data_IF_105768539737
#
_entry.id   IF_105768539737
#
_cell.length_a   1.000
_cell.length_b   1.000
_cell.length_c   1.000
_cell.angle_alpha   90.00
_cell.angle_beta   90.00
_cell.angle_gamma   90.00
#
_symmetry.space_group_name_H-M   'P 1'
#
loop_
_entity.id
_entity.type
_entity.pdbx_description
1 polymer ?
#
# COMPACT_ATOMS: atom_id res chain seq x y z
N UNK A 1 9.73 -22.59 23.28
CA UNK A 1 9.34 -21.99 22.05
C UNK A 1 9.30 -20.59 21.84
N UNK A 2 10.06 -20.02 20.88
CA UNK A 2 10.20 -18.40 20.77
C UNK A 2 8.73 -18.08 19.60
N UNK A 3 7.82 -17.79 20.26
CA UNK A 3 6.33 -17.13 19.25
C UNK A 3 7.25 -16.30 18.51
N UNK A 4 6.90 -16.16 16.77
CA UNK A 4 6.87 -15.86 15.67
C UNK A 4 5.73 -14.89 15.49
N UNK A 5 6.19 -13.85 14.80
CA UNK A 5 4.56 -12.44 14.34
C UNK A 5 3.66 -13.87 13.61
N UNK A 6 3.64 -15.18 13.03
CA UNK A 6 2.91 -16.10 11.85
C UNK A 6 1.79 -16.65 13.45
N UNK A 7 2.77 -17.32 14.27
CA UNK A 7 2.05 -17.63 15.35
C UNK A 7 0.99 -16.85 16.17
N UNK A 8 1.59 -15.69 16.31
CA UNK A 8 0.57 -14.51 17.24
C UNK A 8 -0.79 -14.58 16.36
N UNK A 9 -0.07 -14.50 15.31
CA UNK A 9 -1.54 -14.00 14.37
C UNK A 9 -2.69 -15.06 14.45
N UNK A 10 -2.56 -16.30 14.06
CA UNK A 10 -2.85 -17.59 14.37
C UNK A 10 -3.61 -17.79 15.20
N UNK A 11 -2.95 -17.94 16.43
CA UNK A 11 -3.66 -17.89 17.95
C UNK A 11 -4.63 -16.76 18.01
N UNK A 12 -4.38 -15.60 17.58
CA UNK A 12 -5.70 -14.90 18.08
C UNK A 12 -7.05 -14.84 16.98
N UNK A 13 -6.54 -15.02 15.62
CA UNK A 13 -7.54 -15.47 14.77
C UNK A 13 -8.60 -16.56 15.09
N UNK A 14 -7.72 -17.66 16.22
CA UNK A 14 -8.34 -18.56 16.85
C UNK A 14 -8.88 -18.67 18.18
N UNK A 15 -9.04 -16.90 18.38
CA UNK A 15 -9.53 -17.05 19.87
C UNK A 15 -8.94 -17.53 20.76
N UNK A 16 -7.63 -18.14 20.85
CA UNK A 16 -6.57 -18.06 21.78
C UNK A 16 -5.53 -17.03 22.07
N UNK A 17 -5.20 -17.46 23.28
CA UNK A 17 -4.21 -15.90 24.12
C UNK A 17 -2.94 -15.84 23.53
N UNK A 18 -2.20 -15.35 22.79
CA UNK A 18 -1.48 -15.01 22.26
C UNK A 18 -0.53 -14.36 23.47
N UNK A 19 0.70 -14.76 23.33
CA UNK A 19 2.07 -14.17 24.00
C UNK A 19 1.78 -12.77 23.88
N UNK A 20 1.70 -12.11 22.90
CA UNK A 20 1.04 -10.35 23.23
C UNK A 20 -0.01 -10.37 22.25
N UNK A 21 -0.73 -9.43 22.29
CA UNK A 21 -1.42 -8.90 20.96
C UNK A 21 -0.88 -8.10 20.22
N UNK A 22 -1.11 -9.12 18.48
CA UNK A 22 0.02 -8.74 17.21
C UNK A 22 -0.58 -6.85 16.85
N UNK A 23 0.33 -6.42 16.82
CA UNK A 23 0.68 -5.14 16.75
C UNK A 23 0.87 -4.66 14.98
N UNK A 24 -0.09 -3.68 14.35
CA UNK A 24 0.22 -3.32 12.93
C UNK A 24 0.84 -2.11 13.34
N UNK A 25 2.10 -1.55 12.76
CA UNK A 25 2.64 0.15 12.12
C UNK A 25 3.45 -0.51 11.30
N UNK A 26 2.71 0.32 10.12
CA UNK A 26 3.35 0.23 8.72
C UNK A 26 2.92 -1.01 7.91
N UNK A 27 1.70 -1.37 8.13
CA UNK A 27 1.20 -2.47 7.15
C UNK A 27 -0.44 -2.05 6.29
N UNK A 28 -0.60 -0.58 6.72
CA UNK A 28 -1.79 -0.28 5.67
C UNK A 28 -1.45 1.23 5.73
N UNK A 29 -2.38 2.34 4.67
CA UNK A 29 -2.20 3.16 4.66
C UNK A 29 -2.42 4.42 5.72
N UNK A 30 -3.29 3.87 6.96
CA UNK A 30 -3.74 4.18 8.06
C UNK A 30 -2.91 3.69 9.23
N UNK A 31 -1.95 3.12 9.07
CA UNK A 31 -1.40 2.92 10.00
C UNK A 31 0.54 3.17 9.93
N UNK A 32 0.18 3.87 8.66
CA UNK A 32 1.96 4.27 8.16
C UNK A 32 2.30 5.38 8.53
N UNK A 33 3.25 6.20 8.37
CA UNK A 33 3.92 7.36 8.64
C UNK A 33 4.52 8.49 7.53
N UNK A 34 3.97 9.89 7.50
CA UNK A 34 4.69 10.57 6.51
C UNK A 34 6.54 10.74 6.68
N UNK A 35 6.61 11.16 6.17
CA UNK A 35 8.58 11.30 5.66
C UNK A 35 8.97 12.26 7.02
N UNK A 36 7.98 13.30 7.28
CA UNK A 36 8.61 14.09 8.04
C UNK A 36 8.63 13.81 9.50
N UNK A 37 7.41 13.00 9.87
CA UNK A 37 7.42 12.43 11.10
C UNK A 37 8.59 11.18 10.99
N UNK A 38 8.90 10.53 10.30
CA UNK A 38 10.05 9.45 10.16
C UNK A 38 10.91 9.61 10.35
N UNK A 39 11.56 11.09 10.02
CA UNK A 39 13.12 11.35 10.04
C UNK A 39 13.06 12.00 11.66
N UNK A 40 12.11 12.28 12.49
CA UNK A 40 12.27 12.87 13.66
C UNK A 40 12.18 11.76 14.84
N UNK A 41 11.28 10.94 14.54
CA UNK A 41 11.52 9.36 15.34
C UNK A 41 12.54 8.57 14.75
N UNK A 42 13.54 8.68 13.60
CA UNK A 42 14.70 8.15 13.67
C UNK A 42 15.59 8.87 14.14
N UNK A 43 15.69 10.18 14.61
CA UNK A 43 16.71 10.65 14.70
C UNK A 43 16.70 10.81 16.65
N UNK A 44 15.51 10.69 17.27
CA UNK A 44 14.75 10.18 18.48
C UNK A 44 15.62 8.72 19.03
N UNK A 45 15.21 7.86 18.07
CA UNK A 45 16.01 6.70 18.46
C UNK A 45 17.13 6.14 18.33
N UNK A 46 18.07 7.06 16.88
CA UNK A 46 19.23 7.00 17.02
C UNK A 46 19.82 6.32 15.89
N UNK A 47 18.59 6.30 14.99
CA UNK A 47 19.08 6.12 13.71
C UNK A 47 19.74 6.43 12.70
N UNK A 48 20.63 5.97 12.43
CA UNK A 48 21.95 6.76 11.26
C UNK A 48 21.65 6.32 9.94
N UNK A 49 22.54 7.01 9.01
CA UNK A 49 22.81 5.94 7.64
C UNK A 49 21.19 6.32 6.71
N UNK A 50 21.34 5.75 5.86
CA UNK A 50 20.13 5.29 4.48
C UNK A 50 19.24 4.22 5.53
N UNK A 51 17.88 4.94 4.75
CA UNK A 51 16.82 3.99 5.17
C UNK A 51 16.55 2.81 4.66
N UNK A 52 16.70 1.40 4.99
CA UNK A 52 16.05 0.38 4.71
C UNK A 52 14.61 0.50 4.34
N UNK A 53 14.20 1.05 3.22
CA UNK A 53 12.32 0.57 3.28
C UNK A 53 11.64 -0.22 3.01
N UNK A 54 10.65 -0.18 3.38
CA UNK A 54 9.33 -1.16 2.82
C UNK A 54 9.02 -0.87 1.78
N UNK A 55 8.04 -1.13 0.91
CA UNK A 55 7.34 -1.00 -0.34
C UNK A 55 6.95 0.31 -0.36
N UNK A 56 5.92 0.53 1.38
CA UNK A 56 5.58 1.68 1.56
C UNK A 56 5.94 2.71 2.32
N UNK A 57 7.44 2.80 2.10
CA UNK A 57 8.35 3.69 2.39
C UNK A 57 8.99 4.03 3.28
N UNK A 58 8.52 3.04 4.60
CA UNK A 58 8.41 3.12 6.19
C UNK A 58 9.80 2.78 6.37
N UNK A 59 10.46 3.18 7.00
CA UNK A 59 12.17 2.75 7.46
C UNK A 59 12.09 1.01 8.36
N UNK A 60 12.26 0.14 7.98
CA UNK A 60 12.62 -1.28 7.77
C UNK A 60 13.17 -1.47 9.60
N UNK A 61 13.86 -0.48 10.50
CA UNK A 61 14.37 -0.17 11.56
C UNK A 61 13.34 0.04 12.37
N UNK A 62 12.55 1.45 12.23
CA UNK A 62 11.75 1.99 12.99
C UNK A 62 10.19 0.22 13.10
N UNK A 63 10.19 -0.33 12.01
CA UNK A 63 9.47 -1.50 12.22
C UNK A 63 9.41 -2.49 12.93
N UNK A 64 11.07 -2.70 12.78
CA UNK A 64 11.34 -4.02 13.74
C UNK A 64 11.53 -3.28 15.49
N UNK A 65 11.88 -1.97 15.66
CA UNK A 65 11.92 -1.53 17.09
C UNK A 65 10.40 -1.48 17.66
N UNK A 66 9.70 -0.94 16.38
CA UNK A 66 7.89 -1.13 17.08
C UNK A 66 7.53 -2.83 17.53
N UNK A 67 8.32 -3.22 16.78
CA UNK A 67 7.90 -4.94 16.58
C UNK A 67 6.60 -5.47 16.12
N UNK A 68 6.39 -4.79 15.04
CA UNK A 68 4.88 -5.32 13.86
C UNK A 68 4.98 -6.23 14.06
N UNK A 69 3.97 -7.16 13.55
CA UNK A 69 4.05 -8.28 13.13
C UNK A 69 3.13 -8.53 11.36
N UNK A 70 2.98 -7.73 11.07
CA UNK A 70 2.70 -7.41 9.88
C UNK A 70 3.46 -6.59 8.82
N UNK A 71 3.88 -6.78 7.69
CA UNK A 71 4.46 -6.60 6.50
C UNK A 71 3.60 -5.83 5.51
N UNK A 72 4.01 -4.81 5.24
CA UNK A 72 3.28 -4.24 3.97
C UNK A 72 3.16 -5.39 2.42
N UNK A 73 2.04 -5.39 1.90
CA UNK A 73 1.78 -6.25 0.49
C UNK A 73 0.84 -5.46 -0.27
N UNK A 74 1.31 -5.12 -1.72
CA UNK A 74 0.47 -4.34 -2.21
C UNK A 74 0.77 -2.93 -2.89
N UNK A 75 1.92 -3.09 -3.19
CA UNK A 75 2.44 -1.85 -4.59
C UNK A 75 0.93 -2.34 -5.68
N UNK A 76 0.69 -1.35 -6.07
CA UNK A 76 0.08 -2.09 -7.02
C UNK A 76 0.57 -2.76 -8.72
N UNK A 77 -0.22 -3.81 -8.40
CA UNK A 77 0.45 -4.76 -9.28
C UNK A 77 0.81 -4.40 -11.04
N UNK A 78 2.10 -4.20 -11.03
CA UNK A 78 2.81 -3.24 -12.51
C UNK A 78 2.48 -4.37 -13.39
N UNK A 79 1.88 -4.67 -14.33
CA UNK A 79 1.77 -5.67 -15.06
C UNK A 79 2.32 -4.90 -16.61
N UNK A 80 3.83 -4.96 -17.56
CA UNK A 80 3.69 -4.56 -18.85
C UNK A 80 2.32 -4.79 -19.40
N UNK A 81 1.62 -3.48 -19.92
CA UNK A 81 0.28 -3.53 -21.07
C UNK A 81 0.65 -2.11 -21.25
N UNK A 82 -0.35 -1.91 -22.54
CA UNK A 82 -0.72 -1.10 -23.16
C UNK A 82 -0.90 0.25 -22.99
N UNK A 83 -1.81 0.01 -21.90
CA UNK A 83 -2.20 1.44 -21.08
C UNK A 83 -1.41 1.73 -19.90
N UNK A 84 -0.29 1.61 -19.33
CA UNK A 84 0.66 2.11 -18.61
C UNK A 84 1.77 3.03 -19.33
N UNK A 85 1.85 4.27 -18.65
CA UNK A 85 2.29 5.84 -18.90
C UNK A 85 2.15 6.48 -17.84
N UNK A 86 2.91 7.14 -17.33
CA UNK A 86 3.39 8.52 -17.48
C UNK A 86 3.07 9.56 -17.92
N UNK A 87 1.47 10.33 -17.70
CA UNK A 87 1.48 11.44 -18.17
C UNK A 87 1.95 12.84 -17.38
N UNK A 88 2.04 12.52 -16.40
CA UNK A 88 2.82 13.67 -15.94
C UNK A 88 3.83 13.34 -14.74
N UNK A 89 5.07 14.54 -14.34
CA UNK A 89 5.16 14.20 -12.56
C UNK A 89 4.14 14.09 -11.72
N UNK A 90 3.09 14.47 -11.88
CA UNK A 90 1.60 14.78 -10.91
C UNK A 90 0.45 13.79 -11.53
N UNK A 91 0.91 12.67 -12.47
CA UNK A 91 -0.26 12.32 -13.40
C UNK A 91 0.42 11.17 -13.92
N UNK A 92 -0.47 9.82 -14.04
CA UNK A 92 -0.02 8.87 -14.31
C UNK A 92 -1.28 7.88 -14.52
N UNK A 93 -0.68 6.23 -15.34
CA UNK A 93 -2.20 5.51 -15.97
C UNK A 93 -1.70 4.50 -15.99
N UNK A 94 -2.64 3.61 -14.63
CA UNK A 94 -1.66 2.19 -14.26
C UNK A 94 -1.84 1.28 -15.16
N UNK A 95 -1.46 -0.14 -15.00
CA UNK A 95 -1.43 -1.34 -15.58
C UNK A 95 -3.11 -1.62 -16.28
N UNK A 96 -4.21 -1.14 -15.47
CA UNK A 96 -5.47 -1.12 -15.78
C UNK A 96 -6.18 -0.07 -17.06
N UNK A 97 -5.39 0.94 -17.34
CA UNK A 97 -6.09 1.78 -17.67
C UNK A 97 -6.48 3.16 -16.76
N UNK A 98 -6.35 2.98 -15.18
CA UNK A 98 -6.44 3.69 -14.34
C UNK A 98 -5.78 5.07 -13.79
N UNK A 99 -6.33 6.62 -14.49
CA UNK A 99 -5.77 7.15 -14.06
C UNK A 99 -5.56 7.97 -12.78
N UNK A 100 -4.55 8.09 -12.22
CA UNK A 100 -4.44 8.64 -11.05
C UNK A 100 -3.49 10.28 -11.41
N UNK A 101 -4.46 11.38 -10.53
CA UNK A 101 -3.76 12.53 -10.57
C UNK A 101 -3.03 13.03 -8.89
N UNK A 102 -1.87 13.66 -8.59
CA UNK A 102 -1.83 13.97 -7.09
C UNK A 102 -2.26 15.19 -6.85
N UNK A 103 -3.39 15.26 -5.77
CA UNK A 103 -4.23 15.93 -5.87
C UNK A 103 -4.32 16.30 -4.22
N UNK A 104 -3.53 17.59 -3.51
CA UNK A 104 -3.65 17.91 -2.41
C UNK A 104 -2.68 16.92 -1.68
N UNK A 105 -1.78 16.68 -2.36
CA UNK A 105 -0.92 15.65 -1.57
C UNK A 105 -1.12 14.18 -1.44
N UNK A 106 -1.86 13.54 -2.29
CA UNK A 106 -2.46 12.12 -2.17
C UNK A 106 -2.68 11.56 -3.70
N UNK A 107 -2.53 10.76 -4.42
CA UNK A 107 -2.88 10.43 -5.43
C UNK A 107 -4.50 10.02 -5.77
N UNK A 108 -5.32 10.83 -6.49
CA UNK A 108 -6.95 10.52 -6.89
C UNK A 108 -6.97 9.68 -7.88
N UNK A 109 -7.55 9.11 -7.73
CA UNK A 109 -8.14 7.85 -8.98
C UNK A 109 -9.16 9.23 -9.78
N UNK A 110 -8.97 9.72 -10.85
CA UNK A 110 -9.66 11.08 -11.32
C UNK A 110 -10.24 10.29 -13.07
N UNK A 111 -10.26 9.06 -13.48
CA UNK A 111 -10.27 8.56 -15.08
C UNK A 111 -10.51 7.14 -14.43
N UNK A 112 -11.22 6.99 -15.36
CA UNK A 112 -11.87 5.06 -14.95
C UNK A 112 -11.93 4.47 -16.32
N UNK A 113 -11.61 3.24 -16.55
CA UNK A 113 -12.24 2.57 -17.99
C UNK A 113 -13.23 2.52 -17.92
N UNK A 114 -14.11 2.30 -16.79
CA UNK A 114 -15.23 1.62 -16.06
C UNK A 114 -16.04 2.82 -16.25
N UNK A 115 -15.94 4.17 -16.44
CA UNK A 115 -16.99 4.99 -16.26
C UNK A 115 -18.06 4.93 -16.97
N UNK A 116 -19.30 5.04 -17.41
CA UNK A 116 -20.41 4.86 -17.87
C UNK A 116 -20.44 3.54 -18.15
N UNK A 117 -19.81 2.52 -17.72
CA UNK A 117 -20.09 0.69 -17.49
C UNK A 117 -21.30 1.13 -17.17
N UNK A 118 -21.95 -0.51 -17.31
CA UNK A 118 -22.97 -1.03 -16.68
C UNK A 118 -22.97 -2.34 -16.83
N UNK A 119 -23.33 -2.92 -16.04
CA UNK A 119 -23.68 -4.46 -15.92
C UNK A 119 -24.80 -5.29 -16.26
N UNK A 120 -24.97 -6.07 -17.12
CA UNK A 120 -26.35 -6.66 -17.85
C UNK A 120 -25.93 -8.12 -17.90
N UNK A 121 -26.73 -8.92 -17.00
CA UNK A 121 -26.27 -10.53 -16.84
C UNK A 121 -25.14 -10.18 -16.55
N UNK A 122 -23.85 -11.36 -17.26
CA UNK A 122 -22.66 -11.78 -16.59
C UNK A 122 -21.40 -10.63 -17.70
N UNK A 123 -22.01 -10.01 -18.41
CA UNK A 123 -21.41 -8.92 -19.31
C UNK A 123 -21.43 -7.37 -18.68
N UNK A 124 -20.47 -7.29 -19.05
CA UNK A 124 -19.63 -5.79 -19.04
C UNK A 124 -20.25 -4.75 -20.29
N UNK A 125 -21.11 -3.91 -20.50
CA UNK A 125 -21.08 -2.76 -22.31
C UNK A 125 -20.05 -1.38 -21.40
N UNK A 126 -19.52 -1.11 -22.60
CA UNK A 126 -19.10 0.36 -22.45
C UNK A 126 -19.90 0.86 -23.24
N UNK A 127 -20.29 2.18 -23.12
CA UNK A 127 -20.62 3.43 -24.22
C UNK A 127 -19.43 3.83 -25.44
N UNK A 128 -18.91 2.37 -26.25
CA UNK A 128 -18.51 3.01 -27.35
C UNK A 128 -16.72 2.85 -26.63
N UNK A 129 -15.26 3.36 -27.50
CA UNK A 129 -14.78 2.30 -27.87
C UNK A 129 -13.41 2.56 -26.20
N UNK A 130 -12.91 1.30 -25.50
CA UNK A 130 -11.56 1.41 -25.36
C UNK A 130 -10.58 0.73 -26.10
N UNK A 131 -9.75 2.16 -26.31
CA UNK A 131 -8.87 1.88 -27.64
C UNK A 131 -7.70 1.30 -26.89
N UNK A 132 -7.65 0.54 -27.27
CA UNK A 132 -6.11 -0.28 -27.33
C UNK A 132 -6.73 -1.18 -28.43
#
# INVERSE_FOLDING_TARGET
>A
MMMNSRQRFADTMQHQEPGRVPIDFGATSLTGMRPGSQEKLKKCLGFSGPAEAESNGIDLRILEWAGTDFRAVGEILDLPRCHTGKVSETAEIDCWGVRRDFIDGDWQITESPLIGSFRRGSKIFQLAPSNC
#
